data_IF_030548446212
#
_entry.id   IF_030548446212
#
_cell.length_a   1.000
_cell.length_b   1.000
_cell.length_c   1.000
_cell.angle_alpha   90.00
_cell.angle_beta   90.00
_cell.angle_gamma   90.00
#
_symmetry.space_group_name_H-M   'P 1'
#
loop_
_entity.id
_entity.type
_entity.pdbx_description
1 polymer ?
#
# COMPACT_ATOMS: atom_id res chain seq x y z
N UNK A 1 -15.54 10.32 4.18
CA UNK A 1 -14.61 8.94 2.97
C UNK A 1 -13.15 10.03 4.06
N UNK A 2 -13.04 11.11 3.75
CA UNK A 2 -11.93 11.80 4.72
C UNK A 2 -11.47 11.57 6.11
N UNK A 3 -12.64 11.00 7.22
CA UNK A 3 -12.49 11.14 8.02
C UNK A 3 -11.79 9.55 8.41
N UNK A 4 -12.41 8.74 7.57
CA UNK A 4 -11.83 7.20 8.33
C UNK A 4 -10.63 6.81 7.18
N UNK A 5 -10.72 7.13 5.77
CA UNK A 5 -9.58 6.76 4.59
C UNK A 5 -8.78 7.92 4.70
N UNK A 6 -8.97 9.01 5.07
CA UNK A 6 -7.88 10.39 4.94
C UNK A 6 -7.05 10.38 6.29
N UNK A 7 -6.79 11.90 6.71
CA UNK A 7 -5.89 11.71 7.82
C UNK A 7 -6.63 12.34 9.18
N UNK A 8 -8.08 12.33 8.87
CA UNK A 8 -8.39 13.32 10.11
C UNK A 8 -8.67 12.25 11.74
N UNK A 9 -8.92 10.99 11.13
CA UNK A 9 -9.16 10.38 12.75
C UNK A 9 -7.08 9.87 12.64
N UNK A 10 -6.64 10.03 12.21
CA UNK A 10 -5.05 9.40 12.49
C UNK A 10 -4.42 10.92 13.12
N UNK A 11 -4.90 12.15 12.50
CA UNK A 11 -4.32 13.15 13.16
C UNK A 11 -5.29 13.30 14.23
N UNK A 12 -6.41 12.86 14.88
CA UNK A 12 -6.84 12.56 16.26
C UNK A 12 -6.27 11.85 17.02
N UNK A 13 -6.30 10.22 16.96
CA UNK A 13 -5.18 9.29 17.14
C UNK A 13 -4.29 10.45 17.72
N UNK A 14 -3.40 10.54 16.72
CA UNK A 14 -1.82 11.15 17.29
C UNK A 14 -2.11 12.00 18.34
N UNK A 15 -2.79 13.15 18.18
CA UNK A 15 -3.04 14.34 19.06
C UNK A 15 -3.32 13.71 20.28
N UNK A 16 -4.27 12.92 20.77
CA UNK A 16 -4.26 12.29 21.67
C UNK A 16 -3.32 11.96 22.66
N UNK A 17 -2.37 11.02 21.97
CA UNK A 17 -1.45 9.87 22.19
C UNK A 17 -0.31 11.24 22.86
N UNK A 18 0.07 12.32 22.11
CA UNK A 18 0.24 13.39 22.45
C UNK A 18 0.35 13.80 23.59
N UNK A 19 -1.15 14.08 23.56
CA UNK A 19 -1.65 15.08 24.81
C UNK A 19 -1.31 14.42 26.27
N UNK A 20 -1.45 12.89 25.94
CA UNK A 20 -1.25 11.75 27.19
C UNK A 20 0.00 11.14 27.28
N UNK A 21 1.15 11.82 26.65
CA UNK A 21 2.36 11.36 26.79
C UNK A 21 2.82 9.96 26.53
N UNK A 22 2.05 9.41 25.95
CA UNK A 22 2.11 7.76 25.45
C UNK A 22 3.18 7.43 24.19
N UNK A 23 3.60 8.55 23.89
CA UNK A 23 4.53 8.25 22.16
C UNK A 23 5.80 8.16 22.76
N UNK A 24 6.52 7.27 22.50
CA UNK A 24 8.56 7.41 22.67
C UNK A 24 8.91 8.30 22.71
N UNK A 25 10.30 8.43 23.01
CA UNK A 25 10.98 9.32 21.94
C UNK A 25 11.29 8.31 20.72
N UNK A 26 11.66 9.45 19.83
CA UNK A 26 11.68 8.65 18.27
C UNK A 26 10.90 7.50 17.72
N UNK A 27 10.11 7.46 18.31
CA UNK A 27 8.50 6.60 17.96
C UNK A 27 8.29 7.12 16.31
N UNK A 28 8.06 6.11 15.42
CA UNK A 28 7.39 6.31 14.15
C UNK A 28 5.75 6.35 13.70
N UNK A 29 5.35 7.03 13.27
CA UNK A 29 3.70 6.55 13.36
C UNK A 29 3.68 6.87 11.46
N UNK A 30 3.23 5.63 11.56
CA UNK A 30 2.79 5.50 9.65
C UNK A 30 1.59 5.12 8.89
N UNK A 31 1.02 5.41 8.63
CA UNK A 31 -0.55 5.07 7.27
C UNK A 31 -0.22 4.59 6.01
N UNK A 32 -0.75 3.49 6.05
CA UNK A 32 -0.06 2.53 4.87
C UNK A 32 -1.14 3.37 3.68
N UNK A 33 -0.91 3.54 2.90
CA UNK A 33 -1.63 3.33 0.98
C UNK A 33 -1.45 3.14 0.50
N UNK A 34 -2.27 3.43 -0.71
CA UNK A 34 -1.94 3.15 -2.31
C UNK A 34 -2.49 3.81 -3.37
N UNK A 35 -1.65 3.45 -4.18
CA UNK A 35 -1.86 4.99 -5.34
C UNK A 35 -2.40 3.95 -6.95
N UNK A 36 -1.67 3.30 -6.62
CA UNK A 36 -1.43 2.53 -8.00
C UNK A 36 -1.12 2.95 -9.72
N UNK A 37 -1.49 2.18 -10.43
CA UNK A 37 -0.45 2.45 -12.00
C UNK A 37 -1.43 2.97 -12.24
N UNK A 38 -1.06 3.49 -13.58
CA UNK A 38 -1.96 3.95 -14.98
C UNK A 38 -3.87 3.67 -14.79
N UNK A 39 -3.55 1.98 -15.62
CA UNK A 39 -4.77 1.37 -15.73
C UNK A 39 -5.57 1.48 -14.61
N UNK A 40 -5.33 1.32 -13.56
CA UNK A 40 -6.08 1.54 -12.54
C UNK A 40 -6.91 2.85 -11.96
N UNK A 41 -5.94 3.83 -12.54
CA UNK A 41 -6.35 5.02 -11.95
C UNK A 41 -7.49 6.16 -11.77
N UNK A 42 -8.39 5.55 -13.66
CA UNK A 42 -9.53 6.69 -13.46
C UNK A 42 -10.23 5.76 -12.35
N UNK A 43 -10.19 4.47 -11.89
CA UNK A 43 -11.24 4.03 -11.09
C UNK A 43 -10.57 4.43 -9.54
N UNK A 44 -9.77 4.27 -9.23
CA UNK A 44 -9.20 4.55 -7.86
C UNK A 44 -8.45 5.67 -7.46
N UNK A 45 -7.41 6.46 -8.10
CA UNK A 45 -6.95 7.63 -7.77
C UNK A 45 -8.05 8.90 -8.58
N UNK A 46 -8.68 8.46 -9.10
CA UNK A 46 -9.18 9.78 -9.92
C UNK A 46 -10.90 9.47 -8.98
N UNK A 47 -10.73 8.78 -8.14
CA UNK A 47 -11.95 8.55 -7.23
C UNK A 47 -12.06 8.94 -6.28
N UNK A 48 -13.00 8.98 -4.92
CA UNK A 48 -13.42 9.69 -3.66
C UNK A 48 -12.03 8.71 -2.75
N UNK A 49 -11.82 7.75 -3.41
CA UNK A 49 -10.73 6.85 -2.75
C UNK A 49 -9.42 7.86 -2.86
N UNK A 50 -8.91 8.39 -3.60
CA UNK A 50 -7.93 8.94 -3.93
C UNK A 50 -8.16 10.17 -3.40
N UNK A 51 -9.06 11.16 -3.27
CA UNK A 51 -9.01 12.85 -2.55
C UNK A 51 -8.94 12.18 -1.62
N UNK A 52 -9.45 11.01 -0.41
CA UNK A 52 -8.90 10.85 0.63
C UNK A 52 -7.64 10.34 0.78
N UNK A 53 -6.49 9.67 0.25
CA UNK A 53 -5.28 9.63 0.13
C UNK A 53 -4.40 10.82 -0.11
N UNK A 54 -5.07 12.03 -0.80
CA UNK A 54 -4.24 12.84 -0.51
C UNK A 54 -4.34 13.32 0.56
N UNK A 55 -5.24 13.92 0.62
CA UNK A 55 -5.72 14.29 2.19
C UNK A 55 -4.77 13.25 3.59
N UNK A 56 -4.97 12.13 3.50
CA UNK A 56 -3.75 11.65 4.42
C UNK A 56 -2.51 11.69 3.90
N UNK A 57 -1.70 12.02 2.98
CA UNK A 57 -0.74 12.37 2.55
C UNK A 57 -0.10 13.81 3.03
N UNK A 58 -1.09 15.12 3.02
CA UNK A 58 -1.28 16.12 3.51
C UNK A 58 -1.15 16.55 5.31
N UNK A 59 -2.44 14.71 5.88
CA UNK A 59 -2.39 14.87 7.03
C UNK A 59 -0.60 14.59 7.86
N UNK A 60 -0.02 13.94 7.12
CA UNK A 60 1.13 13.39 7.78
C UNK A 60 2.43 14.18 8.00
N UNK A 61 2.23 15.41 6.83
CA UNK A 61 3.43 16.51 7.14
C UNK A 61 2.54 16.87 8.25
N UNK A 62 1.77 17.44 9.05
CA UNK A 62 0.94 18.07 10.19
C UNK A 62 1.64 17.54 11.72
N UNK A 63 0.32 15.92 11.20
CA UNK A 63 1.24 14.99 11.91
C UNK A 63 2.75 15.07 12.56
N UNK A 64 3.39 14.81 11.54
CA UNK A 64 5.41 14.52 11.69
C UNK A 64 5.67 15.68 12.71
N UNK A 65 5.13 16.87 11.95
CA UNK A 65 5.99 18.54 12.81
C UNK A 65 5.17 18.52 14.14
N UNK A 66 4.32 17.93 14.36
CA UNK A 66 3.79 17.94 15.93
C UNK A 66 4.53 17.00 16.93
N UNK A 67 4.83 15.85 16.17
CA UNK A 67 5.46 14.64 16.82
C UNK A 67 6.94 15.11 17.39
N UNK A 68 7.96 15.82 16.10
CA UNK A 68 9.10 16.13 16.36
C UNK A 68 9.37 17.34 17.05
N UNK A 69 8.07 18.40 17.38
CA UNK A 69 8.37 19.31 18.05
C UNK A 69 8.13 18.58 20.09
N UNK A 70 7.27 17.35 19.73
CA UNK A 70 7.08 16.76 21.27
C UNK A 70 8.64 15.76 21.25
N UNK A 71 9.79 15.26 20.40
CA UNK A 71 10.16 14.94 20.72
C UNK A 71 10.81 13.55 20.42
N UNK A 72 9.16 13.03 19.18
CA UNK A 72 9.12 12.29 18.84
C UNK A 72 9.70 12.09 17.71
N UNK A 73 9.70 10.66 16.48
CA UNK A 73 10.56 10.47 15.26
C UNK A 73 9.64 11.44 14.10
N UNK A 74 8.56 10.63 14.06
CA UNK A 74 7.58 11.39 13.06
C UNK A 74 6.67 11.00 12.38
N UNK A 75 5.12 11.16 11.32
CA UNK A 75 4.75 10.18 10.65
C UNK A 75 5.17 10.33 8.97
N UNK A 76 4.57 9.26 8.67
CA UNK A 76 4.88 9.16 7.20
C UNK A 76 3.96 8.17 6.47
N UNK A 77 3.38 8.71 5.00
CA UNK A 77 2.59 7.34 4.38
C UNK A 77 3.62 6.45 3.56
N UNK A 78 3.44 5.62 3.87
CA UNK A 78 4.23 4.32 3.05
C UNK A 78 3.08 4.09 2.03
N UNK A 79 3.83 4.23 0.44
CA UNK A 79 2.92 4.11 -0.48
C UNK A 79 3.07 2.17 -0.69
N UNK A 80 2.37 1.12 -0.29
CA UNK A 80 2.17 0.00 -0.39
C UNK A 80 2.09 -0.77 -1.94
N UNK A 81 3.03 -1.52 -2.60
CA UNK A 81 2.28 -2.11 -3.50
C UNK A 81 0.83 -2.94 -3.37
N UNK A 82 0.19 -3.29 -4.58
CA UNK A 82 -0.81 -3.91 -4.63
C UNK A 82 -0.38 -5.57 -3.69
N UNK A 83 -1.86 -5.52 -2.54
CA UNK A 83 -1.83 -6.96 -2.26
C UNK A 83 -3.29 -7.15 -1.92
N UNK A 84 -3.67 -8.44 -1.65
CA UNK A 84 -4.72 -9.09 -1.41
C UNK A 84 -5.33 -8.70 0.03
N UNK A 85 -6.33 -7.63 0.02
CA UNK A 85 -6.81 -7.33 1.52
C UNK A 85 -8.15 -7.95 1.52
N UNK A 86 -8.92 -7.86 2.37
CA UNK A 86 -10.90 -7.43 2.24
C UNK A 86 -10.92 -6.09 1.69
N UNK A 87 -10.30 -5.29 2.11
CA UNK A 87 -10.88 -3.88 1.36
C UNK A 87 -10.79 -3.92 -0.43
N UNK A 88 -9.71 -4.54 -0.45
CA UNK A 88 -8.95 -4.25 -1.87
C UNK A 88 -10.00 -4.76 -2.73
N UNK A 89 -10.72 -6.57 -2.42
CA UNK A 89 -11.38 -7.27 -3.15
C UNK A 89 -12.76 -6.76 -3.73
N UNK A 90 -13.80 -4.95 -2.70
CA UNK A 90 -14.44 -5.01 -3.20
C UNK A 90 -14.03 -3.36 -3.84
N UNK A 91 -13.01 -3.03 -4.07
CA UNK A 91 -12.65 -2.33 -5.14
C UNK A 91 -12.84 -2.63 -6.49
N UNK A 92 -13.68 -2.08 -7.63
CA UNK A 92 -13.83 -2.49 -8.69
C UNK A 92 -12.28 -2.59 -9.49
N UNK A 93 -12.24 -3.79 -10.35
CA UNK A 93 -10.98 -3.77 -11.47
C UNK A 93 -9.57 -4.35 -10.40
N UNK A 94 -9.67 -3.73 -9.15
CA UNK A 94 -8.80 -4.10 -8.14
C UNK A 94 -8.28 -5.40 -8.01
N UNK A 95 -8.98 -6.46 -8.08
CA UNK A 95 -8.89 -7.88 -8.07
C UNK A 95 -8.44 -8.41 -9.41
N UNK A 96 -9.08 -8.22 -10.57
CA UNK A 96 -8.16 -8.27 -11.54
C UNK A 96 -6.68 -7.77 -12.19
N UNK A 97 -6.56 -6.78 -11.73
CA UNK A 97 -4.98 -6.13 -11.42
C UNK A 97 -4.08 -6.69 -10.65
N UNK A 98 -4.74 -7.38 -9.28
CA UNK A 98 -3.75 -8.05 -8.85
C UNK A 98 -3.73 -9.07 -8.95
N UNK A 99 -4.47 -9.72 -10.20
CA UNK A 99 -4.30 -11.54 -10.48
C UNK A 99 -3.71 -11.49 -11.62
N UNK A 100 -3.19 -10.58 -12.06
CA UNK A 100 -2.27 -9.97 -13.69
C UNK A 100 -0.92 -9.84 -12.70
N UNK A 101 -1.13 -8.75 -11.94
CA UNK A 101 0.59 -8.40 -11.33
C UNK A 101 1.12 -9.63 -10.68
N UNK A 102 0.42 -10.79 -9.93
CA UNK A 102 0.88 -11.61 -9.06
C UNK A 102 1.71 -12.67 -10.23
N UNK A 103 0.84 -12.28 -11.58
CA UNK A 103 1.60 -13.73 -12.64
C UNK A 103 2.92 -12.87 -13.05
N UNK A 104 2.58 -11.41 -13.34
CA UNK A 104 3.96 -11.25 -13.56
C UNK A 104 5.33 -10.94 -12.53
N UNK A 105 5.03 -10.35 -11.58
CA UNK A 105 6.07 -10.18 -10.63
C UNK A 105 6.35 -11.42 -9.99
N UNK A 106 5.54 -12.88 -9.83
CA UNK A 106 5.97 -14.02 -10.19
C UNK A 106 6.65 -14.92 -11.32
N UNK A 107 6.43 -14.41 -12.24
CA UNK A 107 7.28 -14.60 -13.36
C UNK A 107 9.05 -14.10 -13.52
N UNK A 108 9.15 -12.65 -12.52
CA UNK A 108 9.99 -11.61 -12.60
C UNK A 108 10.75 -12.35 -11.33
N UNK A 109 10.22 -12.99 -10.51
CA UNK A 109 10.53 -12.96 -9.11
C UNK A 109 10.48 -11.93 -8.20
N UNK A 110 9.88 -11.49 -8.33
CA UNK A 110 10.18 -9.81 -7.61
C UNK A 110 8.81 -9.69 -6.79
N UNK A 111 7.94 -11.12 -7.00
CA UNK A 111 6.38 -11.04 -5.86
C UNK A 111 6.43 -10.91 -4.47
N UNK A 112 6.36 -10.19 -3.88
CA UNK A 112 6.23 -10.29 -2.63
C UNK A 112 4.71 -10.46 -1.92
N UNK A 113 4.36 -10.96 -0.77
CA UNK A 113 2.83 -10.54 -0.04
C UNK A 113 2.55 -9.77 1.38
N UNK A 114 1.76 -9.55 1.85
CA UNK A 114 2.00 -8.57 2.75
C UNK A 114 2.86 -8.56 4.17
N UNK A 115 3.51 -9.62 4.21
CA UNK A 115 4.22 -10.03 5.16
C UNK A 115 5.41 -9.69 4.96
N UNK A 116 6.35 -10.29 3.44
CA UNK A 116 7.39 -10.02 3.01
C UNK A 116 7.61 -8.34 2.55
N UNK A 117 6.41 -7.84 2.33
CA UNK A 117 6.50 -6.55 2.06
C UNK A 117 6.56 -5.48 3.32
N UNK A 118 5.84 -5.51 4.56
CA UNK A 118 6.01 -5.05 5.77
C UNK A 118 7.46 -5.70 6.24
N UNK A 119 8.11 -6.99 5.70
CA UNK A 119 9.32 -6.90 6.69
C UNK A 119 10.49 -5.91 6.14
N UNK A 120 9.84 -5.91 4.53
CA UNK A 120 11.07 -4.87 3.76
C UNK A 120 10.82 -3.62 3.76
N UNK A 121 9.54 -2.88 4.70
CA UNK A 121 9.59 -1.40 4.83
C UNK A 121 10.27 -1.94 6.41
N UNK A 122 10.45 -2.51 7.41
CA UNK A 122 10.86 -2.38 8.63
C UNK A 122 12.07 -2.37 8.50
N UNK A 123 12.88 -3.17 7.81
CA UNK A 123 14.64 -3.51 7.29
C UNK A 123 14.74 -2.88 6.67
N UNK A 124 14.28 -2.23 5.65
CA UNK A 124 15.11 -1.48 4.46
C UNK A 124 14.93 0.12 4.25
N UNK A 125 14.15 0.31 4.66
CA UNK A 125 13.48 1.64 4.60
C UNK A 125 12.96 2.52 5.99
N UNK A 126 12.78 1.97 7.15
CA UNK A 126 12.34 2.65 8.14
C UNK A 126 13.94 2.35 9.18
N UNK A 127 14.63 1.31 9.18
CA UNK A 127 15.47 0.94 10.31
C UNK A 127 16.97 0.58 9.79
N UNK A 128 16.59 -0.07 8.26
CA UNK A 128 17.88 -0.75 7.68
C UNK A 128 19.17 0.67 7.17
N UNK A 129 18.83 1.65 7.09
CA UNK A 129 19.12 2.80 6.47
C UNK A 129 20.07 3.91 7.48
N UNK A 130 21.34 3.25 7.04
CA UNK A 130 21.88 4.88 8.28
C UNK A 130 21.80 6.47 7.65
N UNK A 131 21.63 6.49 6.74
CA UNK A 131 21.40 8.11 6.33
C UNK A 131 19.76 8.43 6.47
N UNK A 132 18.99 7.62 7.49
CA UNK A 132 17.64 7.69 7.44
C UNK A 132 16.64 7.39 6.56
N UNK A 133 15.57 7.59 6.66
CA UNK A 133 14.23 7.30 5.89
C UNK A 133 14.38 7.82 4.44
N UNK A 134 14.31 7.29 3.65
CA UNK A 134 14.18 7.59 1.97
C UNK A 134 13.29 7.94 1.76
N UNK A 135 12.49 9.55 1.24
CA UNK A 135 11.14 9.68 0.59
C UNK A 135 11.09 10.22 -0.50
N UNK A 136 10.55 10.37 -1.22
CA UNK A 136 9.95 10.78 -2.75
C UNK A 136 9.93 12.59 -2.37
N UNK A 137 9.43 12.70 -3.62
CA UNK A 137 9.47 13.96 -3.34
C UNK A 137 8.05 14.76 -3.15
N UNK A 138 7.11 13.92 -2.49
CA UNK A 138 5.82 14.33 -1.78
C UNK A 138 5.99 13.63 -0.43
N UNK A 139 7.21 13.75 0.12
CA UNK A 139 7.69 13.11 1.72
C UNK A 139 6.97 11.60 2.14
N UNK A 140 7.03 10.82 0.98
CA UNK A 140 5.98 9.15 0.60
C UNK A 140 7.20 8.31 1.30
N UNK A 141 7.21 6.90 1.69
CA UNK A 141 7.64 6.16 1.60
C UNK A 141 7.68 5.42 0.58
N UNK A 142 8.30 4.94 -0.45
CA UNK A 142 7.38 3.96 -1.49
C UNK A 142 8.01 2.70 -1.52
N UNK A 143 7.15 1.80 -1.52
CA UNK A 143 7.19 0.10 -1.62
C UNK A 143 6.85 -0.43 -3.02
N UNK A 144 6.09 0.11 -3.18
CA UNK A 144 5.48 0.19 -4.79
C UNK A 144 6.64 -0.27 -5.72
N UNK A 145 7.74 0.33 -5.35
CA UNK A 145 8.88 0.47 -6.12
C UNK A 145 8.83 -0.56 -6.96
N UNK A 146 9.07 -2.14 -6.66
CA UNK A 146 9.24 -3.35 -7.49
C UNK A 146 8.30 -3.31 -8.78
N UNK A 147 6.67 -3.30 -8.00
CA UNK A 147 4.80 -2.81 -9.01
C UNK A 147 5.18 -1.88 -9.85
N UNK A 148 6.18 -0.94 -9.57
CA UNK A 148 6.15 0.71 -10.72
C UNK A 148 7.08 0.22 -11.54
N UNK A 149 8.31 -0.83 -11.13
CA UNK A 149 9.11 -1.30 -12.73
C UNK A 149 8.60 -0.97 -14.03
N UNK A 150 9.43 -0.65 -15.00
CA UNK A 150 8.85 -0.66 -16.21
C UNK A 150 8.32 -1.59 -17.00
N UNK A 151 9.25 -2.82 -16.44
CA UNK A 151 8.97 -3.86 -17.12
C UNK A 151 7.47 -4.61 -16.47
N UNK A 152 7.58 -4.52 -15.59
CA UNK A 152 5.99 -5.09 -14.83
C UNK A 152 4.92 -4.43 -15.14
N UNK A 153 4.98 -2.66 -15.30
CA UNK A 153 3.97 -2.11 -15.91
C UNK A 153 3.55 -1.66 -17.28
N UNK A 154 4.69 -2.43 -18.49
CA UNK A 154 4.52 -2.29 -19.76
C UNK A 154 3.78 -3.79 -20.40
N UNK A 155 4.06 -4.94 -19.37
CA UNK A 155 3.47 -6.11 -19.52
C UNK A 155 1.79 -6.25 -19.03
N UNK A 156 1.94 -5.56 -17.83
CA UNK A 156 0.40 -5.05 -17.66
C UNK A 156 -0.26 -4.39 -18.22
N UNK A 157 0.07 -3.67 -19.33
CA UNK A 157 -0.65 -2.84 -20.08
C UNK A 157 -0.62 -3.54 -21.41
N UNK A 158 0.28 -4.41 -21.74
CA UNK A 158 -0.18 -5.29 -23.40
C UNK A 158 -0.80 -6.34 -22.82
N UNK A 159 -1.26 -7.10 -21.34
CA UNK A 159 -2.50 -7.90 -21.11
C UNK A 159 -3.19 -7.69 -20.78
N UNK A 160 -3.53 -5.99 -20.53
CA UNK A 160 -4.77 -5.87 -19.82
C UNK A 160 -6.07 -6.32 -20.70
N UNK A 161 -6.07 -5.45 -21.97
CA UNK A 161 -6.88 -5.69 -23.20
C UNK A 161 -7.45 -6.95 -23.48
N UNK A 162 -6.38 -8.13 -23.43
CA UNK A 162 -6.64 -9.33 -24.11
C UNK A 162 -7.15 -10.44 -22.79
N UNK A 163 -7.61 -9.77 -21.61
CA UNK A 163 -7.90 -10.88 -20.00
C UNK A 163 -9.53 -10.89 -20.80
N UNK A 164 -10.41 -11.44 -20.67
CA UNK A 164 -11.80 -11.92 -20.27
C UNK A 164 -12.47 -12.82 -19.63
N UNK A 165 -13.85 -13.25 -19.31
CA UNK A 165 -14.03 -14.08 -18.45
C UNK A 165 -13.33 -15.82 -18.88
N UNK A 166 -13.22 -15.66 -20.07
CA UNK A 166 -12.89 -17.17 -20.60
C UNK A 166 -11.56 -17.70 -20.15
N UNK A 167 -10.69 -16.47 -20.52
CA UNK A 167 -9.13 -17.32 -20.46
C UNK A 167 -8.65 -16.28 -19.24
N UNK A 168 -9.20 -15.54 -18.12
CA UNK A 168 -9.17 -15.30 -17.05
C UNK A 168 -7.97 -16.39 -16.10
N UNK A 169 -7.93 -17.19 -16.11
CA UNK A 169 -7.50 -18.35 -14.96
C UNK A 169 -5.87 -18.94 -15.69
N UNK A 170 -6.14 -18.46 -17.15
CA UNK A 170 -5.29 -19.42 -18.25
C UNK A 170 -3.91 -17.87 -18.13
N UNK A 171 -4.41 -16.35 -18.41
CA UNK A 171 -3.82 -15.21 -18.63
C UNK A 171 -3.20 -14.86 -17.30
N UNK A 172 -4.10 -14.73 -16.28
CA UNK A 172 -3.82 -13.92 -14.41
C UNK A 172 -3.45 -15.64 -13.52
N UNK A 173 -2.98 -14.96 -12.44
CA UNK A 173 -2.92 -16.15 -11.53
C UNK A 173 -4.13 -16.10 -10.50
N UNK A 174 -5.34 -15.90 -11.41
CA UNK A 174 -6.71 -15.82 -10.30
C UNK A 174 -6.88 -16.88 -9.30
N UNK A 175 -5.97 -17.53 -9.35
CA UNK A 175 -6.42 -19.01 -8.20
C UNK A 175 -6.01 -18.55 -7.03
N UNK A 176 -4.94 -18.34 -7.43
CA UNK A 176 -3.56 -17.71 -6.29
C UNK A 176 -4.28 -16.11 -5.70
N UNK A 177 -4.54 -15.72 -6.46
CA UNK A 177 -5.52 -14.51 -5.63
C UNK A 177 -6.72 -14.94 -4.58
N UNK A 178 -7.77 -16.17 -5.33
CA UNK A 178 -8.90 -16.61 -4.37
C UNK A 178 -8.02 -17.50 -3.64
N UNK A 179 -6.96 -17.72 -3.34
CA UNK A 179 -6.25 -18.52 -2.25
C UNK A 179 -6.22 -17.81 -1.21
N UNK A 180 -5.64 -16.64 -1.68
CA UNK A 180 -4.81 -15.59 -0.65
C UNK A 180 -6.07 -14.91 0.04
N UNK A 181 -6.94 -14.60 -0.78
CA UNK A 181 -8.16 -13.85 -0.58
C UNK A 181 -8.39 -14.65 0.89
N UNK A 182 -9.12 -16.26 0.48
CA UNK A 182 -9.45 -17.32 1.56
C UNK A 182 -8.69 -17.44 2.31
N UNK A 183 -7.25 -17.73 2.71
CA UNK A 183 -6.42 -17.45 3.67
C UNK A 183 -6.46 -16.17 4.73
N UNK A 184 -7.16 -15.30 4.36
CA UNK A 184 -6.97 -14.05 5.52
C UNK A 184 -8.33 -14.32 6.44
N UNK A 185 -9.23 -15.21 6.19
CA UNK A 185 -10.17 -16.10 6.82
C UNK A 185 -9.76 -17.30 6.97
N UNK A 186 -9.05 -17.37 7.42
CA UNK A 186 -8.30 -18.83 7.50
C UNK A 186 -8.46 -20.26 6.88
N UNK A 187 -9.13 -19.91 6.09
CA UNK A 187 -9.08 -20.80 5.04
C UNK A 187 -8.03 -21.76 3.92
N UNK A 188 -8.16 -22.98 3.71
CA UNK A 188 -6.76 -23.36 3.49
C UNK A 188 -5.41 -23.28 4.14
N UNK A 189 -5.30 -23.60 5.70
CA UNK A 189 -4.00 -23.45 6.31
C UNK A 189 -4.16 -25.29 6.16
N UNK A 190 -3.30 -26.33 6.45
CA UNK A 190 -2.86 -26.88 6.95
C UNK A 190 -3.28 -27.32 8.91
N UNK A 191 -4.31 -28.21 9.30
CA UNK A 191 -4.87 -27.99 10.38
C UNK A 191 -3.84 -28.77 11.53
#
# INVERSE_FOLDING_TARGET
TRKVMGGEDWEAWTDLLLAEGLLAPGCLNLAYSYIGPEVTRPIYRNGTIGKAKEHLEDSASAISEKMKAAGCGGAFVSVNKAVVTQASSAIPVVPLYVSMLFKIMGELGTHEGCIEQTSRLFSDRLYGSKEGIELDDKGRIRLDDWEMEPEVQSRIVELWPQVCTENLRELTSFDKYQKDFLSLFGFGHPS
#
